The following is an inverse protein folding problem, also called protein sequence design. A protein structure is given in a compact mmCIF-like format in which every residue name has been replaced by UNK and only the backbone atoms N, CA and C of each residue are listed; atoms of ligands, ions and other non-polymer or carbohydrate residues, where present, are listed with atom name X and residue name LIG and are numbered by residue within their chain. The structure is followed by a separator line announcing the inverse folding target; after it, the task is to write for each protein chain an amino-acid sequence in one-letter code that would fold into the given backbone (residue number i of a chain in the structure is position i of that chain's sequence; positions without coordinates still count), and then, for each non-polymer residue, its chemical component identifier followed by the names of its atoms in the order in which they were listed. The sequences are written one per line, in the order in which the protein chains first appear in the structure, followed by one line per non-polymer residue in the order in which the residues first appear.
data_IF_042616954242
#
_entry.id   IF_042616954242
#
_cell.length_a   1.000
_cell.length_b   1.000
_cell.length_c   1.000
_cell.angle_alpha   90.00
_cell.angle_beta   90.00
_cell.angle_gamma   90.00
#
_symmetry.space_group_name_H-M   'P 1'
#
loop_
_entity.id
_entity.type
_entity.pdbx_description
1 polymer ?
#
# COMPACT_ATOMS: atom_id res chain seq x y z
N UNK A 1 4.76 0.42 43.37
CA UNK A 1 4.99 -0.42 41.77
C UNK A 1 6.21 0.23 41.61
N UNK A 2 7.09 0.32 40.39
CA UNK A 2 8.02 0.25 39.36
C UNK A 2 8.00 0.32 38.04
N UNK A 3 7.72 1.30 37.43
CA UNK A 3 7.35 0.52 35.51
C UNK A 3 8.89 1.37 35.28
N UNK A 4 9.48 0.81 34.42
CA UNK A 4 10.09 1.22 33.39
C UNK A 4 9.71 0.89 31.72
N UNK A 5 10.11 2.27 30.87
CA UNK A 5 9.99 1.59 29.56
C UNK A 5 11.20 1.10 28.54
N UNK A 6 10.59 0.68 27.94
CA UNK A 6 11.89 0.40 26.98
C UNK A 6 11.44 -0.32 25.55
N UNK A 7 12.19 0.66 24.09
CA UNK A 7 11.53 0.65 22.85
C UNK A 7 12.52 -0.47 22.91
N UNK A 8 11.72 -1.58 21.95
CA UNK A 8 12.28 -2.43 20.95
C UNK A 8 11.77 -2.99 20.19
N UNK A 9 12.33 -2.59 19.00
CA UNK A 9 12.12 -2.68 17.52
C UNK A 9 10.90 -2.09 17.37
N UNK A 10 9.79 -2.44 16.95
CA UNK A 10 8.46 -1.55 16.35
C UNK A 10 7.13 -1.39 17.97
N UNK A 11 7.68 -2.02 19.31
CA UNK A 11 7.04 -1.98 20.43
C UNK A 11 7.53 -1.27 21.45
N UNK A 12 6.61 -1.13 22.32
CA UNK A 12 6.89 -0.18 23.46
C UNK A 12 6.94 -1.65 24.68
N UNK A 13 8.26 -1.73 25.08
CA UNK A 13 8.14 -3.23 27.00
C UNK A 13 8.08 -1.95 27.54
N UNK A 14 6.99 -2.10 28.83
CA UNK A 14 6.89 -2.14 30.11
C UNK A 14 6.90 -2.87 31.22
N UNK A 15 8.41 -2.74 31.60
CA UNK A 15 8.07 -3.76 32.59
C UNK A 15 7.71 -2.85 33.82
N UNK A 16 6.94 -4.20 34.61
CA UNK A 16 6.29 -3.53 35.85
C UNK A 16 6.72 -4.63 36.99
N UNK A 17 7.22 -3.83 37.90
CA UNK A 17 7.56 -4.77 39.23
C UNK A 17 6.99 -4.33 40.49
N UNK A 18 6.83 -5.39 41.08
CA UNK A 18 5.81 -5.17 42.47
C UNK A 18 4.40 -6.01 42.18
N UNK A 19 3.32 -5.19 42.31
CA UNK A 19 2.08 -5.31 42.21
C UNK A 19 0.97 -4.13 41.41
N UNK A 20 -0.19 -4.62 41.24
CA UNK A 20 -0.82 -4.28 40.64
C UNK A 20 -2.10 -4.25 41.15
N UNK A 21 -2.41 -3.31 41.94
CA UNK A 21 -4.07 -3.14 42.89
C UNK A 21 -4.16 -1.69 42.32
N UNK A 22 -5.74 -1.57 43.50
CA UNK A 22 -6.59 -0.41 43.59
C UNK A 22 -5.65 0.79 43.45
N UNK A 23 -4.55 0.84 44.31
CA UNK A 23 -3.50 2.29 44.55
C UNK A 23 -2.67 1.82 43.11
N UNK A 24 -2.25 0.89 42.36
CA UNK A 24 -1.27 1.65 41.52
C UNK A 24 -2.00 1.60 40.29
N UNK A 25 -3.73 1.05 40.08
CA UNK A 25 -4.27 0.56 38.36
C UNK A 25 -4.26 1.82 37.75
N UNK A 26 -4.66 3.04 38.43
CA UNK A 26 -4.74 3.98 37.56
C UNK A 26 -3.37 4.28 37.02
N UNK A 27 -1.87 4.39 37.82
CA UNK A 27 -0.69 4.90 37.31
C UNK A 27 -0.48 4.01 35.93
N UNK A 28 -0.79 2.35 36.59
CA UNK A 28 -0.43 1.80 34.99
C UNK A 28 -1.45 2.06 33.99
N UNK A 29 -2.54 2.72 33.98
CA UNK A 29 -3.52 3.18 33.05
C UNK A 29 -3.03 3.98 31.89
N UNK A 30 -2.77 5.43 33.10
CA UNK A 30 -2.29 6.24 32.38
C UNK A 30 -1.22 6.60 31.51
N UNK A 31 0.20 5.60 32.29
CA UNK A 31 1.35 5.12 31.27
C UNK A 31 0.49 4.70 30.14
N UNK A 32 0.11 3.50 29.75
CA UNK A 32 -0.01 3.01 28.72
C UNK A 32 -0.81 3.91 28.23
N UNK A 33 -2.17 4.75 28.26
CA UNK A 33 -2.79 5.96 27.51
C UNK A 33 -1.61 7.01 26.83
N UNK A 34 -0.73 7.43 27.74
CA UNK A 34 0.34 7.69 27.14
C UNK A 34 1.14 7.45 26.51
N UNK A 35 1.73 6.22 26.26
CA UNK A 35 2.27 5.20 25.24
C UNK A 35 1.11 5.16 23.96
N UNK A 36 0.02 5.03 23.99
CA UNK A 36 -0.82 5.00 23.08
C UNK A 36 -0.78 6.45 22.20
N UNK A 37 -1.14 7.46 23.00
CA UNK A 37 -1.15 9.08 22.85
C UNK A 37 0.45 9.61 22.03
N UNK A 38 1.21 8.96 22.93
CA UNK A 38 3.08 9.19 21.81
C UNK A 38 3.12 8.50 20.43
N UNK A 39 1.37 7.32 20.03
CA UNK A 39 1.95 6.70 19.02
C UNK A 39 2.66 5.20 18.90
N UNK A 40 2.52 4.83 20.39
CA UNK A 40 2.85 3.63 20.25
C UNK A 40 1.80 2.77 20.54
N UNK A 41 1.42 1.85 18.91
CA UNK A 41 0.04 1.01 19.35
C UNK A 41 0.40 -0.48 19.46
N UNK A 42 1.91 -0.59 19.62
CA UNK A 42 2.15 -2.63 20.17
C UNK A 42 2.69 -2.24 21.44
N UNK A 43 2.06 -2.21 22.27
CA UNK A 43 2.83 -2.31 23.98
C UNK A 43 2.78 -3.61 24.41
N UNK A 44 4.42 -4.28 25.16
CA UNK A 44 4.14 -5.40 25.37
C UNK A 44 3.95 -4.95 27.14
N UNK A 45 3.78 -5.56 27.62
CA UNK A 45 3.75 -5.71 29.58
C UNK A 45 4.44 -6.90 29.83
N UNK A 46 5.86 -6.42 30.31
CA UNK A 46 6.99 -7.56 31.38
C UNK A 46 6.25 -7.59 32.26
N UNK A 47 5.74 -8.76 32.97
CA UNK A 47 5.00 -9.14 33.78
C UNK A 47 5.84 -10.20 34.87
N UNK A 48 6.86 -10.52 34.54
CA UNK A 48 7.94 -11.21 35.22
C UNK A 48 7.99 -10.80 36.97
N UNK A 49 8.10 -9.57 37.41
CA UNK A 49 8.14 -9.32 38.63
C UNK A 49 7.41 -8.70 39.44
N UNK A 50 5.87 -8.91 38.24
CA UNK A 50 4.58 -8.72 38.82
C UNK A 50 4.18 -9.97 40.47
N UNK A 51 4.02 -9.75 41.63
CA UNK A 51 4.10 -10.83 42.84
C UNK A 51 2.61 -10.54 43.01
N UNK A 52 1.25 -9.71 42.70
CA UNK A 52 0.14 -9.58 42.78
C UNK A 52 -0.46 -8.87 41.44
N UNK A 53 -1.34 -9.82 41.41
CA UNK A 53 -2.49 -8.60 40.85
C UNK A 53 -4.01 -8.38 41.29
N UNK A 54 -4.63 -7.15 41.16
CA UNK A 54 -6.43 -7.29 41.92
C UNK A 54 -7.43 -7.57 40.59
N UNK A 55 -8.41 -7.60 41.36
CA UNK A 55 -9.25 -7.23 39.99
C UNK A 55 -9.37 -5.84 39.46
N UNK A 56 -8.82 -4.63 39.81
CA UNK A 56 -8.65 -3.79 39.46
C UNK A 56 -7.43 -3.19 38.05
N UNK A 57 -6.37 -4.61 38.44
CA UNK A 57 -5.31 -4.52 37.39
C UNK A 57 -6.02 -5.27 36.32
N UNK A 58 -6.74 -6.31 36.31
CA UNK A 58 -7.20 -6.80 35.57
C UNK A 58 -8.40 -6.20 34.56
N UNK A 59 -9.24 -5.12 35.21
CA UNK A 59 -10.02 -3.89 34.63
C UNK A 59 -9.04 -3.20 33.52
N UNK A 60 -7.54 -3.01 33.89
CA UNK A 60 -6.34 -2.00 33.96
C UNK A 60 -6.46 -2.74 32.17
N UNK A 61 -6.11 -3.76 32.08
CA UNK A 61 -5.72 -4.42 31.16
C UNK A 61 -6.90 -4.58 30.16
N UNK A 62 -7.98 -5.10 30.56
CA UNK A 62 -9.27 -5.23 29.54
C UNK A 62 -9.32 -3.91 29.12
N UNK A 63 -9.19 -2.64 29.40
CA UNK A 63 -9.14 -1.54 28.98
C UNK A 63 -8.98 -1.11 28.17
N UNK A 64 -7.90 -1.26 28.58
CA UNK A 64 -6.67 -0.94 27.43
C UNK A 64 -6.26 -1.71 26.23
N UNK A 65 -6.32 -3.54 26.62
CA UNK A 65 -6.74 -3.92 25.43
C UNK A 65 -7.55 -3.20 24.34
N UNK A 66 -8.84 -2.73 24.79
CA UNK A 66 -9.93 -2.80 23.83
C UNK A 66 -9.90 -1.12 23.42
N UNK A 67 -8.03 -0.35 23.96
CA UNK A 67 -8.42 1.08 23.24
C UNK A 67 -7.18 0.64 22.51
N UNK A 68 -6.29 0.04 22.66
CA UNK A 68 -5.23 -0.51 21.15
C UNK A 68 -5.71 -1.36 20.39
N UNK A 69 -7.04 -2.54 20.60
CA UNK A 69 -7.76 -3.00 19.59
C UNK A 69 -8.57 -2.32 18.70
N UNK A 70 -9.17 -0.76 18.98
CA UNK A 70 -10.30 0.20 18.49
C UNK A 70 -9.06 0.67 17.63
N UNK A 71 -7.99 0.84 18.05
CA UNK A 71 -6.53 1.88 17.19
C UNK A 71 -5.68 0.77 16.43
N UNK A 72 -6.21 -0.73 16.30
CA UNK A 72 -5.29 -1.34 15.50
C UNK A 72 -4.10 -1.82 16.20
N UNK A 73 -3.81 -1.30 17.27
CA UNK A 73 -2.47 -1.85 18.11
C UNK A 73 -2.96 -3.08 18.74
N UNK A 74 -1.75 -3.57 19.39
CA UNK A 74 -1.70 -5.12 20.17
C UNK A 74 -1.04 -4.79 21.72
N UNK A 75 -1.84 -5.19 22.45
CA UNK A 75 -1.24 -5.71 23.70
C UNK A 75 -1.39 -6.71 24.39
N UNK A 76 0.49 -6.95 24.51
CA UNK A 76 0.26 -8.44 25.07
C UNK A 76 1.07 -8.48 26.42
N UNK A 77 0.71 -9.07 26.68
CA UNK A 77 1.66 -9.99 28.29
C UNK A 77 3.02 -11.13 27.98
N UNK A 78 4.41 -10.74 28.44
CA UNK A 78 5.42 -10.83 28.30
C UNK A 78 5.72 -11.37 29.02
N UNK A 79 6.32 -12.54 29.85
CA UNK A 79 7.01 -12.85 30.95
C UNK A 79 6.04 -13.08 32.33
N UNK A 80 4.66 -13.64 32.12
CA UNK A 80 3.87 -13.13 33.26
C UNK A 80 4.50 -14.29 34.65
N UNK A 81 4.49 -13.78 35.18
CA UNK A 81 4.15 -14.71 36.69
C UNK A 81 3.84 -15.43 37.37
N UNK A 82 3.70 -16.39 37.77
CA UNK A 82 3.21 -17.69 38.58
C UNK A 82 1.84 -17.11 39.14
N UNK A 83 1.79 -15.53 39.54
CA UNK A 83 0.24 -14.93 40.43
C UNK A 83 -0.01 -14.49 39.11
N UNK A 84 0.44 -13.81 37.92
CA UNK A 84 -0.36 -13.35 36.58
C UNK A 84 -1.03 -14.27 36.05
N UNK A 85 -0.49 -15.28 35.67
CA UNK A 85 -0.76 -16.40 34.74
C UNK A 85 -1.97 -16.93 35.85
N UNK A 86 -2.01 -17.51 36.74
CA UNK A 86 -3.23 -17.93 37.58
C UNK A 86 -4.76 -17.33 37.91
N UNK A 87 -4.35 -15.67 38.04
CA UNK A 87 -5.17 -14.78 37.66
C UNK A 87 -5.52 -14.97 36.11
N UNK A 88 -5.20 -14.48 35.32
CA UNK A 88 -5.65 -14.48 33.96
C UNK A 88 -6.27 -15.87 33.50
N UNK A 89 -5.60 -17.10 33.87
CA UNK A 89 -6.40 -18.22 33.60
C UNK A 89 -7.89 -18.80 34.55
N UNK A 90 -8.13 -17.99 35.75
CA UNK A 90 -9.00 -18.12 36.69
C UNK A 90 -10.33 -17.11 36.10
N UNK A 91 -9.40 -15.93 35.57
CA UNK A 91 -10.66 -14.74 34.36
C UNK A 91 -10.91 -15.28 32.89
N UNK A 92 -10.48 -16.39 32.57
CA UNK A 92 -9.98 -16.69 31.01
C UNK A 92 -10.02 -15.59 30.25
N UNK A 93 -9.10 -14.98 30.82
CA UNK A 93 -8.41 -14.16 29.33
C UNK A 93 -6.52 -14.07 29.03
N UNK A 94 -6.40 -15.53 30.14
CA UNK A 94 -5.40 -16.08 29.30
C UNK A 94 -4.91 -15.64 27.65
N UNK A 95 -6.37 -16.25 26.87
CA UNK A 95 -5.68 -16.17 25.24
C UNK A 95 -5.85 -14.93 24.55
N UNK A 96 -6.65 -13.92 24.89
CA UNK A 96 -6.65 -12.28 25.07
C UNK A 96 -4.88 -11.53 24.71
N UNK A 97 -4.26 -11.91 25.52
CA UNK A 97 -3.14 -11.43 25.86
C UNK A 97 -1.84 -12.45 25.22
N UNK A 98 -1.80 -13.30 24.98
CA UNK A 98 -1.06 -14.20 24.26
C UNK A 98 -0.77 -14.15 22.76
N UNK A 99 0.47 -13.70 21.73
CA UNK A 99 0.58 -13.86 20.79
C UNK A 99 0.19 -15.32 19.88
N UNK A 100 -1.26 -14.53 19.31
CA UNK A 100 -1.44 -15.33 18.14
C UNK A 100 -0.46 -15.26 17.07
N UNK A 101 -0.34 -16.97 16.69
CA UNK A 101 0.66 -17.01 15.57
C UNK A 101 0.20 -16.36 14.29
N UNK A 102 0.43 -15.01 14.19
CA UNK A 102 0.60 -14.48 12.95
C UNK A 102 1.89 -14.45 12.61
N UNK A 103 1.56 -14.40 11.31
CA UNK A 103 3.44 -14.84 10.28
C UNK A 103 3.68 -14.17 11.07
N UNK A 104 5.50 -14.96 11.54
CA UNK A 104 6.39 -14.43 11.35
C UNK A 104 6.65 -12.87 11.02
N UNK A 105 7.02 -11.88 12.30
CA UNK A 105 7.72 -11.18 12.43
C UNK A 105 8.97 -11.44 11.87
N UNK A 106 9.34 -11.48 11.38
CA UNK A 106 10.88 -11.59 11.27
C UNK A 106 11.71 -10.60 11.38
N UNK A 107 12.34 -10.27 12.41
CA UNK A 107 13.17 -9.16 12.90
C UNK A 107 13.87 -8.43 11.86
N UNK A 108 13.37 -6.84 11.37
CA UNK A 108 14.19 -6.08 10.70
C UNK A 108 15.04 -6.67 10.63
N UNK A 109 16.23 -7.15 9.95
CA UNK A 109 17.55 -6.81 9.18
C UNK A 109 18.06 -5.62 9.53
N UNK A 110 18.50 -5.01 9.75
CA UNK A 110 19.46 -3.84 9.95
C UNK A 110 19.01 -2.56 8.81
N UNK A 111 18.26 -1.47 9.51
CA UNK A 111 17.75 -0.38 8.81
C UNK A 111 18.84 0.55 8.77
N UNK A 112 18.83 1.14 7.08
CA UNK A 112 19.44 2.38 6.49
C UNK A 112 18.84 3.74 6.48
N UNK A 113 19.03 4.48 6.98
CA UNK A 113 18.50 5.81 6.14
C UNK A 113 19.27 6.39 5.60
N UNK A 114 18.50 7.11 4.18
CA UNK A 114 19.42 7.87 3.30
C UNK A 114 18.70 8.96 2.93
N UNK A 115 19.29 10.16 2.44
CA UNK A 115 18.41 10.93 1.82
C UNK A 115 18.48 11.65 0.42
N UNK A 116 17.30 12.17 0.01
CA UNK A 116 17.48 12.04 -1.55
C UNK A 116 16.77 13.39 -1.55
N UNK A 117 16.87 14.42 -2.05
CA UNK A 117 16.68 15.83 -1.88
C UNK A 117 16.34 16.14 -0.43
N UNK A 118 14.91 16.50 -0.15
CA UNK A 118 14.35 16.37 1.17
C UNK A 118 13.55 15.31 1.81
N UNK A 119 13.74 14.47 0.78
CA UNK A 119 12.78 13.28 1.09
C UNK A 119 13.77 11.64 1.75
N UNK A 120 13.78 11.44 3.55
CA UNK A 120 13.91 10.79 4.01
C UNK A 120 13.68 9.61 3.99
N UNK A 121 14.45 8.34 3.18
CA UNK A 121 14.28 6.51 3.10
C UNK A 121 14.84 6.06 4.58
N UNK A 122 14.16 5.24 4.51
CA UNK A 122 14.27 4.14 5.67
C UNK A 122 14.45 2.79 4.93
N UNK A 123 15.13 2.25 4.81
CA UNK A 123 15.32 1.00 4.09
C UNK A 123 15.49 -0.51 5.44
N UNK A 124 14.94 -1.01 5.04
CA UNK A 124 15.08 -2.31 5.72
C UNK A 124 15.74 -3.50 5.07
N UNK A 125 16.51 -3.99 5.60
CA UNK A 125 17.56 -4.84 4.54
C UNK A 125 16.71 -6.01 4.21
N UNK A 126 17.16 -6.62 3.45
CA UNK A 126 16.12 -7.85 2.68
C UNK A 126 17.47 -8.88 2.21
N UNK A 127 17.48 -9.85 3.03
CA UNK A 127 18.66 -10.75 2.58
C UNK A 127 17.95 -11.84 1.71
N UNK A 128 16.99 -11.63 1.17
CA UNK A 128 16.47 -12.60 0.22
C UNK A 128 16.71 -11.50 -1.35
N UNK A 129 17.30 -12.60 -2.10
CA UNK A 129 17.65 -12.56 -3.74
C UNK A 129 16.11 -13.13 -4.58
N UNK A 130 14.78 -12.47 -4.45
CA UNK A 130 13.83 -12.41 -4.84
C UNK A 130 13.94 -12.00 -6.36
N UNK A 131 13.09 -12.48 -6.91
CA UNK A 131 13.14 -12.08 -8.04
C UNK A 131 11.65 -12.20 -8.99
N UNK A 132 11.26 -11.08 -9.92
CA UNK A 132 9.70 -11.00 -10.02
C UNK A 132 9.70 -11.04 -11.67
N UNK A 133 9.31 -12.29 -12.19
CA UNK A 133 9.04 -12.31 -13.83
C UNK A 133 7.94 -11.29 -14.21
N UNK A 134 8.49 -10.55 -15.55
CA UNK A 134 7.51 -9.55 -16.14
C UNK A 134 7.19 -10.07 -17.56
N UNK A 135 5.83 -9.82 -17.59
CA UNK A 135 5.23 -10.06 -18.74
C UNK A 135 4.26 -9.55 -19.00
N UNK A 136 3.98 -8.36 -20.51
CA UNK A 136 3.08 -8.09 -21.66
C UNK A 136 1.50 -9.31 -21.55
N UNK A 137 0.64 -8.72 -20.98
CA UNK A 137 -0.64 -9.00 -21.57
C UNK A 137 -1.04 -8.58 -22.54
N UNK A 138 -1.82 -8.76 -23.74
CA UNK A 138 -2.62 -8.12 -24.98
C UNK A 138 -1.50 -6.80 -25.34
N UNK A 139 -1.94 -6.29 -26.13
CA UNK A 139 -1.28 -4.78 -27.33
C UNK A 139 -1.80 -3.73 -26.35
N UNK A 140 -1.51 -2.87 -25.68
CA UNK A 140 -1.48 -1.50 -25.50
C UNK A 140 -1.53 -0.47 -26.58
N UNK A 141 -0.73 -0.79 -27.91
CA UNK A 141 -0.92 -0.03 -29.11
C UNK A 141 -2.00 -0.38 -30.11
N UNK A 142 -3.09 -1.42 -30.00
CA UNK A 142 -4.06 -1.48 -30.36
C UNK A 142 -5.17 -0.56 -29.91
N UNK A 143 -4.75 0.11 -28.78
CA UNK A 143 -5.79 1.43 -28.23
C UNK A 143 -4.91 2.93 -28.86
N UNK A 144 -4.16 2.68 -29.24
CA UNK A 144 -3.37 4.10 -30.38
C UNK A 144 -3.83 4.30 -31.62
N UNK A 145 -4.41 3.11 -32.09
CA UNK A 145 -5.48 3.22 -33.07
C UNK A 145 -5.54 3.20 -34.84
N UNK A 146 -4.41 2.64 -34.64
CA UNK A 146 -3.36 2.00 -35.81
C UNK A 146 -4.12 0.86 -35.91
N UNK A 147 -4.66 -0.33 -35.27
CA UNK A 147 -5.31 -1.32 -35.70
C UNK A 147 -6.65 -1.33 -35.63
N UNK A 148 -7.51 -2.63 -36.25
CA UNK A 148 -9.09 -2.43 -36.09
C UNK A 148 -8.98 -3.42 -34.48
N UNK A 149 -9.73 -2.78 -33.98
CA UNK A 149 -10.60 -3.34 -32.46
C UNK A 149 -9.45 -3.08 -31.31
N UNK A 150 -9.79 -3.69 -30.58
CA UNK A 150 -9.00 -3.62 -29.38
C UNK A 150 -8.19 -5.06 -28.48
N UNK A 151 -8.62 -5.79 -29.54
CA UNK A 151 -7.96 -7.39 -29.25
C UNK A 151 -9.15 -8.32 -28.19
N UNK A 152 -8.73 -9.81 -28.36
CA UNK A 152 -9.77 -10.23 -27.13
C UNK A 152 -8.86 -9.73 -25.85
N UNK A 153 -9.43 -9.90 -24.81
CA UNK A 153 -9.48 -10.23 -22.96
C UNK A 153 -8.82 -11.28 -22.79
N UNK A 154 -7.41 -11.18 -21.94
CA UNK A 154 -6.72 -12.18 -21.11
C UNK A 154 -7.38 -12.28 -20.25
N UNK A 155 -8.13 -13.43 -19.30
CA UNK A 155 -7.83 -13.40 -18.05
C UNK A 155 -6.62 -13.74 -17.21
N UNK A 156 -6.47 -12.79 -16.10
CA UNK A 156 -5.50 -12.84 -15.22
C UNK A 156 -5.85 -13.28 -13.89
N UNK A 157 -5.16 -14.06 -13.00
CA UNK A 157 -5.57 -14.55 -11.89
C UNK A 157 -4.54 -13.57 -10.85
N UNK A 158 -5.25 -12.83 -9.86
CA UNK A 158 -4.57 -12.34 -8.98
C UNK A 158 -4.47 -13.19 -7.61
N UNK A 159 -3.32 -13.64 -7.52
CA UNK A 159 -2.55 -14.53 -6.39
C UNK A 159 -1.77 -13.21 -5.07
N UNK A 160 -1.63 -13.52 -4.42
CA UNK A 160 -0.14 -12.95 -3.74
C UNK A 160 0.98 -12.31 -4.13
N UNK A 161 1.25 -13.19 -4.59
CA UNK A 161 3.00 -13.07 -5.60
C UNK A 161 2.21 -12.28 -6.68
N UNK A 162 1.21 -11.77 -7.50
CA UNK A 162 1.06 -11.03 -8.55
C UNK A 162 0.54 -9.70 -8.44
N UNK A 163 1.23 -9.09 -8.83
CA UNK A 163 1.28 -7.34 -8.94
C UNK A 163 1.11 -6.96 -10.69
N UNK A 164 0.30 -6.94 -10.74
CA UNK A 164 -0.50 -6.20 -12.31
C UNK A 164 -1.64 -4.46 -12.53
N UNK A 165 -0.98 -3.93 -13.24
CA UNK A 165 -1.87 -3.14 -13.47
C UNK A 165 -1.82 -2.58 -15.48
N UNK A 166 -3.43 -1.81 -15.48
CA UNK A 166 -3.53 -1.92 -17.15
C UNK A 166 -5.11 -2.00 -17.15
N UNK A 167 -5.49 -1.94 -18.73
CA UNK A 167 -7.23 -2.00 -18.62
C UNK A 167 -7.82 -2.96 -18.49
N UNK A 168 -9.01 -3.62 -17.84
CA UNK A 168 -9.34 -4.37 -17.51
C UNK A 168 -10.83 -4.44 -17.14
N UNK A 169 -11.39 -5.35 -16.68
CA UNK A 169 -12.94 -5.53 -16.11
C UNK A 169 -13.07 -6.91 -15.13
N UNK A 170 -13.97 -6.61 -14.19
CA UNK A 170 -14.34 -7.68 -13.42
C UNK A 170 -16.17 -8.30 -14.49
N UNK A 171 -15.35 -9.75 -14.72
CA UNK A 171 -16.41 -10.38 -15.53
C UNK A 171 -15.99 -11.98 -15.79
N UNK A 172 -17.08 -12.66 -16.94
CA UNK A 172 -16.34 -13.90 -17.24
C UNK A 172 -15.51 -14.31 -18.39
N UNK A 173 -15.93 -13.60 -18.95
CA UNK A 173 -15.22 -13.30 -20.44
C UNK A 173 -15.60 -11.77 -21.35
N UNK A 174 -14.43 -11.86 -22.43
CA UNK A 174 -14.37 -10.54 -22.97
C UNK A 174 -15.59 -10.33 -23.60
N UNK A 175 -17.01 -10.66 -23.96
CA UNK A 175 -17.96 -10.41 -24.40
C UNK A 175 -18.98 -9.88 -22.96
N UNK A 176 -19.09 -10.20 -22.04
CA UNK A 176 -19.61 -9.95 -20.46
C UNK A 176 -19.33 -8.71 -20.33
N UNK A 177 -17.75 -8.54 -20.16
CA UNK A 177 -16.91 -7.48 -20.29
C UNK A 177 -16.74 -5.80 -21.10
N UNK A 178 -17.25 -6.09 -22.57
CA UNK A 178 -17.22 -5.08 -23.44
C UNK A 178 -16.97 -3.66 -23.27
N UNK A 179 -18.41 -3.42 -22.21
CA UNK A 179 -18.68 -2.43 -21.33
C UNK A 179 -17.95 -1.49 -20.64
N UNK A 180 -17.29 -2.75 -20.15
CA UNK A 180 -16.20 -2.43 -18.53
C UNK A 180 -14.78 -2.15 -18.69
N UNK A 181 -14.37 -2.36 -19.55
CA UNK A 181 -12.79 -2.20 -19.53
C UNK A 181 -12.41 -0.95 -19.01
N UNK A 182 -11.65 -0.52 -18.54
CA UNK A 182 -11.17 0.53 -17.84
C UNK A 182 -10.16 0.25 -16.87
N UNK A 183 -10.03 1.29 -16.04
CA UNK A 183 -8.50 1.18 -14.92
C UNK A 183 -8.62 0.12 -14.12
N UNK A 184 -7.07 -0.83 -14.00
CA UNK A 184 -7.26 -1.44 -13.11
C UNK A 184 -5.84 -1.39 -12.37
N UNK A 185 -5.66 -1.81 -11.11
CA UNK A 185 -4.82 -2.03 -10.34
C UNK A 185 -4.74 -3.09 -9.28
N UNK A 186 -3.47 -3.71 -9.50
CA UNK A 186 -3.62 -5.88 -8.50
C UNK A 186 -2.68 -5.81 -7.87
N UNK A 187 -2.59 -6.22 -6.59
CA UNK A 187 -1.53 -6.45 -5.73
C UNK A 187 -1.88 -7.48 -4.82
N UNK A 188 -1.26 -8.54 -3.95
CA UNK A 188 -1.25 -9.52 -2.83
C UNK A 188 -2.66 -9.61 -2.47
N UNK A 189 -3.13 -10.20 -3.55
CA UNK A 189 -4.92 -10.70 -4.32
C UNK A 189 -5.71 -10.07 -3.72
N UNK A 190 -5.30 -8.64 -4.44
CA UNK A 190 -6.27 -7.99 -4.27
C UNK A 190 -6.69 -6.79 -5.47
N UNK A 191 -7.78 -6.81 -6.36
CA UNK A 191 -7.68 -6.73 -7.65
C UNK A 191 -8.67 -5.05 -7.34
N UNK A 192 -8.37 -3.87 -7.91
CA UNK A 192 -9.50 -2.82 -7.62
C UNK A 192 -9.89 -2.43 -9.84
N UNK A 193 -10.61 -2.33 -9.82
CA UNK A 193 -10.97 -1.92 -11.24
C UNK A 193 -12.41 -0.46 -10.95
N UNK A 194 -11.82 0.56 -12.14
CA UNK A 194 -12.74 1.41 -12.31
C UNK A 194 -13.81 0.98 -13.67
N UNK A 195 -14.74 0.97 -13.88
CA UNK A 195 -15.30 0.85 -14.93
C UNK A 195 -15.65 2.23 -15.36
N UNK A 196 -15.55 2.29 -16.83
CA UNK A 196 -15.57 3.46 -17.67
C UNK A 196 -16.71 3.69 -17.69
N UNK A 197 -17.63 4.01 -16.64
CA UNK A 197 -19.41 4.59 -16.16
C UNK A 197 -19.57 6.32 -15.85
N UNK A 198 -20.72 6.51 -16.15
CA UNK A 198 -20.74 7.99 -16.07
C UNK A 198 -21.03 8.22 -14.30
N UNK A 199 -21.19 7.16 -13.67
CA UNK A 199 -20.72 6.81 -12.04
C UNK A 199 -19.61 7.11 -11.47
N UNK A 200 -18.44 6.32 -12.28
CA UNK A 200 -17.35 6.68 -12.03
C UNK A 200 -16.92 5.88 -10.45
N UNK A 201 -17.55 5.20 -10.48
CA UNK A 201 -17.30 4.34 -9.16
C UNK A 201 -16.27 3.43 -8.81
N UNK A 202 -15.56 2.80 -8.45
CA UNK A 202 -14.59 2.12 -8.37
C UNK A 202 -15.51 1.02 -7.79
N UNK A 203 -14.76 -0.21 -7.90
CA UNK A 203 -15.27 -2.09 -7.58
C UNK A 203 -13.57 -2.38 -7.18
N UNK A 204 -13.48 -3.92 -6.44
CA UNK A 204 -12.81 -4.28 -6.10
C UNK A 204 -12.81 -5.90 -5.48
N UNK A 205 -12.14 -6.57 -5.69
CA UNK A 205 -11.98 -8.25 -5.34
C UNK A 205 -11.17 -8.16 -4.48
N UNK A 206 -11.13 -9.04 -3.44
CA UNK A 206 -10.30 -10.12 -2.07
C UNK A 206 -10.59 -11.31 -2.20
N UNK A 207 -8.94 -12.06 -2.49
CA UNK A 207 -8.73 -13.20 -2.06
C UNK A 207 -9.70 -13.16 -0.72
N UNK A 208 -10.25 -14.73 -0.35
CA UNK A 208 -10.71 -15.20 0.47
C UNK A 208 -10.68 -16.82 0.59
N UNK A 209 -9.51 -17.72 1.42
CA UNK A 209 -10.34 -18.50 1.60
C UNK A 209 -9.17 -19.50 0.45
N UNK A 210 -9.92 -20.47 -0.84
CA UNK A 210 -9.88 -20.53 -1.87
C UNK A 210 -10.06 -19.63 -3.10
N UNK A 211 -11.22 -18.68 -2.61
CA UNK A 211 -11.24 -17.83 -3.93
C UNK A 211 -10.20 -16.79 -4.29
N UNK A 212 -9.45 -16.61 -5.41
CA UNK A 212 -8.50 -15.35 -6.27
C UNK A 212 -9.18 -15.09 -7.22
N UNK A 213 -9.18 -13.55 -6.93
CA UNK A 213 -9.97 -12.45 -7.85
C UNK A 213 -9.12 -12.73 -9.38
N UNK A 214 -10.07 -12.74 -10.29
CA UNK A 214 -9.39 -13.06 -11.83
C UNK A 214 -10.01 -11.88 -12.61
N UNK A 215 -9.32 -11.08 -13.46
CA UNK A 215 -9.77 -10.16 -14.13
C UNK A 215 -9.55 -9.99 -15.55
N UNK A 216 -10.23 -9.77 -16.43
CA UNK A 216 -10.54 -9.91 -18.17
C UNK A 216 -9.40 -8.72 -18.08
N UNK A 217 -8.61 -8.61 -18.73
CA UNK A 217 -7.53 -7.87 -19.13
C UNK A 217 -7.74 -7.46 -20.91
N UNK A 218 -7.83 -6.17 -21.16
CA UNK A 218 -7.46 -6.00 -22.92
C UNK A 218 -5.92 -5.76 -22.81
N UNK A 219 -5.53 -5.56 -22.05
CA UNK A 219 -3.83 -5.26 -21.60
C UNK A 219 -3.50 -5.08 -20.30
N UNK A 220 -2.59 -5.51 -19.68
CA UNK A 220 -1.62 -5.39 -18.21
C UNK A 220 0.02 -5.80 -18.67
N UNK A 221 0.50 -5.14 -17.76
CA UNK A 221 1.53 -5.36 -17.27
C UNK A 221 1.41 -6.31 -16.32
N UNK A 222 2.15 -7.48 -15.89
CA UNK A 222 2.12 -8.31 -14.41
C UNK A 222 3.62 -8.68 -14.17
N UNK A 223 3.19 -8.88 -13.20
CA UNK A 223 4.80 -9.07 -12.55
C UNK A 223 4.34 -10.08 -11.55
N UNK A 224 5.35 -11.26 -11.31
CA UNK A 224 4.70 -12.80 -10.46
C UNK A 224 6.10 -13.10 -10.01
N UNK A 225 5.73 -12.98 -8.40
CA UNK A 225 7.07 -13.23 -7.59
C UNK A 225 6.78 -12.08 -6.23
N UNK A 226 7.34 -12.59 -5.36
CA UNK A 226 7.91 -11.75 -4.35
C UNK A 226 8.66 -10.77 -4.65
N UNK A 227 8.40 -9.26 -3.73
CA UNK A 227 9.21 -8.50 -3.18
C UNK A 227 10.50 -8.64 -2.85
N UNK A 228 11.43 -7.74 -3.17
CA UNK A 228 12.43 -7.85 -2.43
C UNK A 228 13.15 -7.49 -1.25
N UNK A 229 12.34 -5.76 -1.52
CA UNK A 229 12.71 -4.87 -0.53
C UNK A 229 11.60 -3.82 -0.32
N UNK A 230 11.97 -3.34 0.93
CA UNK A 230 10.81 -2.80 1.85
C UNK A 230 11.59 -1.76 2.04
N UNK A 231 10.97 -0.13 1.90
CA UNK A 231 10.96 1.12 2.21
C UNK A 231 10.09 1.56 2.92
N UNK A 232 10.54 2.81 3.78
CA UNK A 232 9.72 3.79 4.14
C UNK A 232 9.89 5.32 2.97
N UNK A 233 9.74 6.45 3.23
CA UNK A 233 9.60 7.10 3.01
C UNK A 233 8.84 8.71 3.61
N UNK A 234 9.32 9.82 4.16
CA UNK A 234 9.05 10.63 4.67
C UNK A 234 9.15 12.21 3.88
N UNK A 235 8.80 13.28 3.82
CA UNK A 235 9.56 14.39 3.50
C UNK A 235 9.31 15.56 4.71
N UNK A 236 10.50 16.14 4.64
CA UNK A 236 10.35 17.25 6.04
C UNK A 236 9.06 17.67 5.74
N UNK A 237 9.30 18.44 7.24
CA UNK A 237 7.59 19.00 7.85
C UNK A 237 7.25 20.41 7.29
N UNK A 238 7.91 20.82 6.58
CA UNK A 238 8.15 21.97 5.50
C UNK A 238 7.65 22.09 4.08
N UNK A 239 7.70 20.97 3.84
CA UNK A 239 7.39 20.44 2.28
C UNK A 239 6.35 19.95 2.11
N UNK A 240 5.82 20.19 0.87
CA UNK A 240 4.85 19.73 0.23
C UNK A 240 4.12 17.91 0.12
N UNK A 241 5.52 17.53 -0.74
CA UNK A 241 5.64 16.88 -1.09
C UNK A 241 6.50 16.05 -1.66
N UNK A 242 6.94 14.82 -1.72
CA UNK A 242 7.83 14.52 -3.47
C UNK A 242 6.63 13.82 -4.40
N UNK A 243 7.77 14.37 -5.13
CA UNK A 243 6.73 13.80 -6.89
C UNK A 243 7.55 12.23 -6.88
N UNK A 244 5.84 11.73 -7.89
CA UNK A 244 6.45 10.61 -8.49
C UNK A 244 7.47 10.46 -9.38
N UNK A 245 8.16 11.18 -9.95
CA UNK A 245 9.06 11.18 -10.38
C UNK A 245 10.65 11.11 -10.00
N UNK A 246 10.73 11.96 -8.75
CA UNK A 246 11.76 12.33 -7.99
C UNK A 246 11.67 10.96 -7.12
N UNK A 247 10.94 10.30 -6.80
CA UNK A 247 10.24 9.08 -5.75
C UNK A 247 11.05 7.67 -6.44
N UNK A 248 10.66 8.23 -8.29
CA UNK A 248 10.69 6.81 -8.73
C UNK A 248 12.17 6.56 -9.11
N UNK A 249 13.13 7.63 -9.14
CA UNK A 249 14.45 8.15 -9.68
C UNK A 249 15.23 7.65 -8.16
N UNK A 250 14.70 8.07 -6.98
CA UNK A 250 15.35 7.45 -5.93
C UNK A 250 15.32 6.42 -5.04
N UNK A 251 14.25 5.58 -6.28
CA UNK A 251 13.78 4.45 -5.88
C UNK A 251 14.78 3.54 -6.30
N UNK A 252 14.73 3.58 -7.38
CA UNK A 252 16.16 2.94 -8.81
C UNK A 252 17.32 3.25 -8.12
N UNK A 253 17.69 4.80 -7.78
CA UNK A 253 19.32 4.54 -7.22
C UNK A 253 19.22 4.33 -5.93
N UNK A 254 18.69 3.81 -5.36
CA UNK A 254 18.78 3.05 -3.23
C UNK A 254 19.08 1.57 -3.82
N UNK A 255 17.83 1.05 -4.52
CA UNK A 255 18.41 -0.18 -4.90
C UNK A 255 18.93 -0.52 -5.98
N UNK A 256 19.82 0.06 -7.05
CA UNK A 256 20.16 -0.02 -8.13
C UNK A 256 19.69 -1.08 -8.95
N UNK A 257 18.34 -1.57 -9.05
CA UNK A 257 17.91 -2.02 -10.18
C UNK A 257 17.52 -1.22 -11.33
N UNK A 258 17.91 -2.16 -12.30
CA UNK A 258 17.40 -1.42 -14.16
C UNK A 258 15.94 -1.19 -13.70
N UNK A 259 15.01 -2.52 -13.46
CA UNK A 259 13.81 -2.66 -13.61
C UNK A 259 12.79 -3.05 -12.82
N UNK A 260 11.99 -2.59 -12.16
CA UNK A 260 11.27 -2.56 -10.77
C UNK A 260 10.30 -2.80 -10.53
N UNK A 261 9.18 -3.66 -10.29
CA UNK A 261 7.69 -3.84 -10.10
C UNK A 261 7.34 -2.98 -8.33
N UNK A 262 6.67 -1.93 -8.38
CA UNK A 262 6.62 -1.42 -7.33
C UNK A 262 5.08 -1.52 -6.72
N UNK A 263 5.30 -1.73 -5.54
CA UNK A 263 3.74 -1.41 -4.62
C UNK A 263 4.06 -0.21 -3.40
N UNK A 264 2.74 1.00 -3.63
CA UNK A 264 3.06 1.70 -2.61
C UNK A 264 1.88 2.07 -1.62
N UNK A 265 2.04 2.27 -0.51
CA UNK A 265 0.98 2.65 0.61
C UNK A 265 1.60 4.31 1.05
N UNK A 266 1.08 5.53 0.45
CA UNK A 266 1.53 6.60 0.95
C UNK A 266 -0.05 7.46 0.95
N UNK A 267 0.59 8.74 1.62
CA UNK A 267 -0.02 9.44 2.42
C UNK A 267 -0.12 10.69 0.86
N UNK A 268 -1.01 10.94 -0.06
CA UNK A 268 -1.07 11.89 -0.79
C UNK A 268 -1.43 13.40 -0.46
N UNK A 269 -0.44 13.86 -1.41
CA UNK A 269 -0.46 15.59 -1.77
C UNK A 269 -1.34 15.87 -2.90
N UNK A 270 -1.96 14.90 -3.20
CA UNK A 270 -3.00 15.02 -4.46
C UNK A 270 -2.12 14.34 -5.76
N UNK A 271 -3.43 13.16 -6.43
CA UNK A 271 -2.66 12.48 -7.68
C UNK A 271 -3.05 13.52 -8.76
N UNK A 272 -2.39 13.23 -9.34
CA UNK A 272 -2.41 13.62 -11.16
C UNK A 272 -2.78 12.59 -12.38
N UNK A 273 -3.68 12.38 -12.90
CA UNK A 273 -3.98 11.02 -13.93
C UNK A 273 -5.14 11.39 -14.85
N UNK A 274 -5.37 10.23 -15.58
CA UNK A 274 -6.50 9.96 -15.97
C UNK A 274 -6.83 8.44 -16.30
N UNK A 275 -8.55 8.84 -16.70
CA UNK A 275 -9.52 7.26 -16.44
C UNK A 275 -9.96 7.44 -18.19
N UNK A 276 -10.62 6.71 -18.53
CA UNK A 276 -11.57 6.14 -19.28
C UNK A 276 -12.56 6.80 -19.03
N UNK A 277 -13.56 7.41 -20.05
CA UNK A 277 -14.86 7.74 -19.84
C UNK A 277 -16.14 6.73 -20.31
N UNK A 278 -15.41 5.71 -21.01
CA UNK A 278 -15.91 4.82 -22.05
C UNK A 278 -14.77 4.03 -22.89
N UNK A 279 -15.41 2.39 -22.55
CA UNK A 279 -14.93 1.52 -22.78
C UNK A 279 -14.11 1.32 -24.09
N UNK A 280 -12.97 0.83 -24.21
CA UNK A 280 -12.02 0.89 -25.48
C UNK A 280 -12.56 0.20 -26.69
N UNK A 281 -13.33 -1.24 -26.34
CA UNK A 281 -14.07 -1.82 -27.35
C UNK A 281 -15.10 -1.10 -28.40
N UNK A 282 -15.76 0.09 -27.63
CA UNK A 282 -17.09 1.08 -28.28
C UNK A 282 -16.33 1.61 -29.11
N UNK A 283 -14.66 1.31 -29.59
CA UNK A 283 -14.32 1.85 -31.07
C UNK A 283 -14.79 1.60 -32.35
N UNK A 284 -15.06 2.82 -33.03
CA UNK A 284 -15.42 2.23 -34.19
C UNK A 284 -14.15 2.52 -35.22
N UNK A 285 -14.05 1.89 -36.58
CA UNK A 285 -13.03 1.91 -37.24
C UNK A 285 -13.18 3.33 -37.56
N UNK A 286 -11.75 3.84 -37.40
CA UNK A 286 -11.01 5.05 -38.14
C UNK A 286 -11.21 6.14 -36.48
N UNK A 287 -11.75 5.70 -35.83
CA UNK A 287 -11.60 6.39 -34.17
C UNK A 287 -10.17 6.41 -33.95
N UNK A 288 -9.69 7.58 -33.18
CA UNK A 288 -8.43 7.61 -32.55
C UNK A 288 -7.97 8.14 -31.43
N UNK A 289 -8.02 6.98 -30.14
CA UNK A 289 -9.04 7.83 -28.82
C UNK A 289 -7.91 8.66 -28.50
N UNK A 290 -6.28 8.91 -29.00
CA UNK A 290 -5.26 9.97 -27.95
C UNK A 290 -4.91 11.05 -28.92
N UNK A 291 -6.31 11.08 -30.28
CA UNK A 291 -6.29 12.66 -30.91
C UNK A 291 -7.24 13.29 -30.75
N UNK A 292 -7.05 14.93 -30.55
CA UNK A 292 -7.55 15.47 -30.27
C UNK A 292 -8.27 16.60 -31.93
N UNK A 293 -9.96 16.51 -31.90
CA UNK A 293 -10.81 16.58 -30.32
C UNK A 293 -11.07 15.22 -29.48
N UNK A 294 -11.25 14.66 -30.32
CA UNK A 294 -11.50 13.11 -30.22
C UNK A 294 -11.46 12.36 -28.64
N UNK A 295 -9.86 12.42 -28.14
CA UNK A 295 -9.29 12.50 -26.24
C UNK A 295 -9.87 12.86 -25.56
N UNK A 296 -11.20 13.85 -25.73
CA UNK A 296 -12.14 14.50 -25.08
C UNK A 296 -13.38 13.47 -24.51
N UNK A 297 -13.61 12.76 -25.77
CA UNK A 297 -14.84 11.93 -25.50
C UNK A 297 -14.17 10.65 -25.23
N UNK A 298 -13.25 10.08 -24.79
CA UNK A 298 -12.40 8.82 -24.40
C UNK A 298 -11.80 9.00 -22.68
N UNK A 299 -11.00 10.23 -22.67
CA UNK A 299 -10.39 10.13 -21.25
C UNK A 299 -10.95 11.78 -20.59
N UNK A 300 -11.11 11.05 -18.97
CA UNK A 300 -11.12 11.99 -18.37
C UNK A 300 -9.72 12.45 -17.57
N UNK A 301 -9.01 13.69 -17.69
CA UNK A 301 -7.81 14.18 -17.14
C UNK A 301 -8.15 15.02 -16.02
N UNK A 302 -7.69 14.87 -14.98
CA UNK A 302 -7.48 15.97 -13.76
C UNK A 302 -6.46 16.87 -13.82
N UNK A 303 -7.58 18.07 -13.74
CA UNK A 303 -6.37 19.42 -14.64
C UNK A 303 -5.86 20.04 -13.16
N UNK A 304 -5.83 19.90 -12.08
CA UNK A 304 -5.90 19.78 -11.11
C UNK A 304 -5.62 18.47 -10.02
N UNK A 305 -4.62 18.93 -9.02
CA UNK A 305 -4.42 17.77 -7.86
C UNK A 305 -5.69 17.45 -7.01
N UNK A 306 -5.98 16.12 -7.23
CA UNK A 306 -7.30 15.44 -6.81
C UNK A 306 -6.71 14.62 -5.44
N UNK A 307 -7.99 14.00 -4.59
CA UNK A 307 -7.69 13.26 -3.75
C UNK A 307 -6.57 13.97 -2.49
N UNK A 308 -6.06 15.47 -2.50
CA UNK A 308 -5.57 15.39 -1.50
C UNK A 308 -5.76 15.68 -0.13
N UNK A 309 -4.78 14.73 0.60
CA UNK A 309 -4.94 13.68 2.04
C UNK A 309 -5.60 12.48 2.07
N UNK A 310 -5.64 12.34 1.18
CA UNK A 310 -6.19 10.79 0.98
C UNK A 310 -4.93 9.65 1.01
N UNK A 311 -5.29 8.36 1.53
CA UNK A 311 -4.36 7.43 1.91
C UNK A 311 -4.57 6.64 0.05
N UNK A 312 -3.36 6.64 -0.38
CA UNK A 312 -3.00 6.24 -1.87
C UNK A 312 -2.64 4.95 -2.10
N UNK A 313 -3.15 4.02 -2.45
CA UNK A 313 -2.30 2.43 -2.69
C UNK A 313 -1.72 3.42 -4.23
N UNK A 314 -0.69 2.43 -4.49
CA UNK A 314 0.31 2.40 -5.72
C UNK A 314 0.47 1.76 -6.21
N UNK A 315 0.36 1.00 -7.05
CA UNK A 315 1.00 0.10 -7.98
C UNK A 315 1.95 0.28 -9.69
N UNK A 316 3.23 0.06 -9.72
CA UNK A 316 3.48 0.42 -11.34
C UNK A 316 4.82 -0.48 -11.14
N UNK A 317 5.39 -0.40 -12.64
CA UNK A 317 6.76 -0.71 -13.12
C UNK A 317 7.49 0.21 -13.46
N UNK A 318 8.64 0.24 -13.03
CA UNK A 318 9.45 1.36 -13.57
C UNK A 318 11.02 0.93 -13.96
N UNK A 319 11.63 1.60 -14.93
CA UNK A 319 13.01 1.32 -15.36
C UNK A 319 13.64 2.29 -15.72
N UNK A 320 15.13 2.61 -15.42
CA UNK A 320 16.57 3.29 -15.81
C UNK A 320 16.90 3.21 -16.78
N UNK A 321 16.46 2.35 -17.71
CA UNK A 321 16.85 1.95 -18.96
C UNK A 321 16.19 3.04 -20.13
N UNK A 322 16.64 3.94 -20.74
CA UNK A 322 15.65 4.68 -21.72
C UNK A 322 15.58 3.75 -23.10
N UNK A 323 16.44 2.89 -23.54
CA UNK A 323 16.09 1.95 -24.20
C UNK A 323 14.86 1.02 -24.17
N UNK A 324 14.67 1.03 -22.94
CA UNK A 324 12.90 0.13 -22.62
C UNK A 324 12.04 1.21 -23.52
N UNK A 325 11.48 2.00 -23.45
CA UNK A 325 11.20 3.28 -23.89
C UNK A 325 10.38 2.80 -25.40
N UNK A 326 11.66 2.33 -25.99
CA UNK A 326 10.82 1.30 -27.51
C UNK A 326 10.56 0.04 -27.26
N UNK A 327 10.48 -0.55 -26.33
CA UNK A 327 10.87 -1.90 -26.54
C UNK A 327 9.66 -2.23 -25.33
N UNK A 328 8.70 -1.77 -24.32
CA UNK A 328 8.09 -2.10 -23.33
C UNK A 328 7.01 -0.88 -23.55
N UNK A 329 5.69 -1.19 -24.30
CA UNK A 329 4.61 -0.46 -24.53
C UNK A 329 4.07 -0.37 -23.24
N UNK A 330 4.44 -0.58 -22.12
CA UNK A 330 3.95 0.06 -21.33
C UNK A 330 4.96 1.18 -20.22
N UNK A 331 5.85 1.26 -20.66
CA UNK A 331 6.65 2.22 -20.20
C UNK A 331 6.99 3.76 -20.84
N UNK A 332 6.73 4.31 -20.10
CA UNK A 332 7.21 6.26 -20.40
C UNK A 332 7.25 7.18 -19.80
N UNK A 333 8.02 8.04 -20.12
CA UNK A 333 8.96 9.33 -19.33
C UNK A 333 8.23 9.39 -18.49
N UNK A 334 8.17 9.73 -16.92
CA UNK A 334 7.82 10.35 -15.60
C UNK A 334 8.43 11.53 -15.40
N UNK A 335 7.42 12.56 -15.47
CA UNK A 335 7.56 14.08 -15.30
C UNK A 335 8.06 14.64 -16.51
N UNK A 336 8.62 15.79 -16.18
CA UNK A 336 9.18 17.14 -17.22
C UNK A 336 10.61 16.32 -17.61
N UNK A 337 11.81 16.38 -16.96
CA UNK A 337 13.15 16.14 -16.49
C UNK A 337 13.82 14.64 -16.08
N UNK A 338 12.66 13.83 -15.84
CA UNK A 338 12.86 12.51 -15.17
C UNK A 338 13.69 11.69 -16.21
N UNK A 339 14.72 10.61 -16.20
CA UNK A 339 15.33 10.03 -16.81
C UNK A 339 14.76 8.74 -16.49
N UNK A 340 13.92 8.40 -15.33
CA UNK A 340 12.76 6.80 -14.86
C UNK A 340 11.81 6.82 -15.55
N UNK A 341 11.37 6.00 -16.73
CA UNK A 341 10.37 5.25 -17.04
C UNK A 341 9.57 4.52 -16.06
N UNK A 342 8.30 5.03 -16.14
CA UNK A 342 7.48 4.51 -15.79
C UNK A 342 5.73 3.65 -15.95
N UNK A 343 4.94 2.97 -15.16
CA UNK A 343 3.76 2.94 -15.55
C UNK A 343 3.20 2.91 -14.37
N UNK A 344 2.12 3.91 -14.47
CA UNK A 344 1.73 3.55 -12.61
C UNK A 344 0.10 4.15 -12.79
N UNK A 345 -0.83 3.26 -11.58
CA UNK A 345 -2.17 3.67 -11.53
C UNK A 345 -2.58 3.27 -9.73
N UNK A 346 -3.24 4.44 -9.62
CA UNK A 346 -3.31 4.47 -7.80
C UNK A 346 -5.17 4.45 -7.63
N UNK A 347 -5.62 3.75 -6.56
CA UNK A 347 -6.47 3.98 -6.14
C UNK A 347 -6.38 4.73 -4.71
N UNK A 348 -7.67 6.05 -4.45
CA UNK A 348 -7.28 6.67 -3.56
C UNK A 348 -8.47 6.00 -2.51
N UNK A 349 -7.92 6.10 -1.36
CA UNK A 349 -8.82 6.04 0.12
C UNK A 349 -9.41 7.18 1.23
N UNK A 350 -10.18 6.95 1.55
CA UNK A 350 -10.36 7.32 3.03
C UNK A 350 -8.93 7.75 3.58
N UNK A 351 -8.69 8.90 4.53
CA UNK A 351 -7.28 9.19 4.84
C UNK A 351 -7.56 8.08 6.49
N UNK A 352 -6.21 7.37 6.46
CA UNK A 352 -5.88 6.34 7.55
C UNK A 352 -4.26 6.82 7.60
N UNK A 353 -4.04 6.82 9.34
CA UNK A 353 -2.73 6.94 9.45
C UNK A 353 -1.60 5.50 8.46
N UNK A 354 -1.19 5.50 8.16
CA UNK A 354 0.79 4.58 7.97
C UNK A 354 0.86 3.88 9.66
N UNK A 355 0.74 3.06 9.80
CA UNK A 355 1.66 2.52 10.85
C UNK A 355 3.58 2.50 10.32
N UNK A 356 3.90 2.51 11.90
CA UNK A 356 5.67 2.55 11.62
C UNK A 356 6.10 1.84 11.24
N UNK A 357 7.32 1.12 10.93
CA UNK A 357 7.80 -0.29 11.02
C UNK A 357 7.76 -0.58 9.65
N UNK A 358 8.25 -1.96 9.89
CA UNK A 358 8.17 -3.39 8.42
C UNK A 358 6.78 -3.35 8.32
N UNK A 359 6.40 -3.12 6.93
CA UNK A 359 4.78 -4.13 6.95
C UNK A 359 4.84 -5.17 6.05
N UNK A 360 3.98 -6.15 6.10
CA UNK A 360 3.26 -6.79 4.71
C UNK A 360 2.35 -5.80 4.17
N UNK A 361 2.55 -5.92 2.67
CA UNK A 361 1.37 -5.65 1.92
C UNK A 361 0.06 -6.45 1.67
N UNK A 362 0.18 -7.80 2.19
CA UNK A 362 -1.05 -8.10 2.35
C UNK A 362 -1.87 -7.78 3.47
N UNK A 363 -1.54 -7.75 4.52
CA UNK A 363 -1.68 -7.30 5.59
C UNK A 363 -2.45 -5.62 6.07
N UNK A 364 -1.38 -4.84 4.90
CA UNK A 364 -1.58 -3.35 4.59
C UNK A 364 -3.25 -3.01 4.17
N UNK A 365 -2.94 -3.90 2.84
CA UNK A 365 -4.27 -3.93 2.31
C UNK A 365 -5.89 -4.41 2.81
N UNK A 366 -5.70 -5.62 3.50
CA UNK A 366 -6.49 -6.22 3.98
C UNK A 366 -7.58 -4.95 4.68
N UNK A 367 -6.44 -4.98 6.00
CA UNK A 367 -6.80 -3.91 6.88
C UNK A 367 -7.38 -2.01 6.23
N UNK A 368 -6.54 -2.31 5.01
CA UNK A 368 -7.46 -0.91 4.66
C UNK A 368 -8.78 -1.03 3.69
N UNK A 369 -9.24 -2.27 3.19
CA UNK A 369 -10.64 -2.51 2.35
C UNK A 369 -11.31 -2.22 3.83
N UNK A 370 -10.80 -3.05 5.13
CA UNK A 370 -12.24 -3.15 6.03
C UNK A 370 -12.12 -2.06 6.77
N UNK A 371 -11.40 -0.93 6.43
CA UNK A 371 -11.76 0.40 7.15
C UNK A 371 -12.37 1.59 6.31
N UNK A 372 -11.56 1.76 5.38
CA UNK A 372 -11.54 2.24 4.62
C UNK A 372 -12.11 2.64 2.99
N UNK A 373 -12.86 3.88 2.99
CA UNK A 373 -13.98 3.66 1.49
C UNK A 373 -12.80 3.99 0.04
N UNK A 374 -12.76 2.89 -0.50
CA UNK A 374 -12.11 3.66 -1.80
C UNK A 374 -12.99 4.37 -2.36
N UNK A 375 -12.26 5.19 -2.69
CA UNK A 375 -12.46 7.38 -3.56
C UNK A 375 -12.73 7.05 -5.04
N UNK A 376 -11.46 6.67 -5.56
CA UNK A 376 -11.37 6.68 -7.04
C UNK A 376 -10.45 5.78 -7.71
N UNK A 377 -9.94 5.59 -8.79
CA UNK A 377 -8.77 4.97 -9.30
C UNK A 377 -8.16 5.80 -10.51
N UNK A 378 -7.07 5.78 -10.90
CA UNK A 378 -6.42 6.95 -11.94
C UNK A 378 -5.49 5.84 -12.80
N UNK A 379 -5.33 6.15 -13.64
CA UNK A 379 -3.69 5.92 -14.38
C UNK A 379 -3.12 7.30 -14.38
N UNK A 380 -2.18 7.36 -13.17
CA UNK A 380 -1.01 8.54 -13.05
C UNK A 380 -0.28 8.94 -14.10
N UNK A 381 -0.53 9.98 -14.47
CA UNK A 381 -0.14 10.49 -15.57
C UNK A 381 0.84 12.35 -15.00
N UNK A 382 2.32 12.79 -16.19
CA UNK A 382 2.39 13.98 -15.70
C UNK A 382 1.88 14.91 -16.96
N UNK A 383 1.50 15.88 -15.78
CA UNK A 383 0.69 17.50 -17.35
C UNK A 383 1.49 18.02 -17.69
N UNK A 384 1.89 18.08 -18.63
CA UNK A 384 3.48 19.26 -19.18
C UNK A 384 2.53 19.77 -20.26
N UNK A 385 1.96 20.20 -19.84
CA UNK A 385 0.49 21.00 -20.79
C UNK A 385 1.09 22.76 -20.19
N UNK A 386 2.33 23.16 -19.38
CA UNK A 386 3.03 24.04 -18.75
C UNK A 386 4.21 24.37 -19.57
N UNK A 387 4.82 24.67 -19.93
CA UNK A 387 5.95 24.66 -20.83
C UNK A 387 7.03 25.13 -19.04
N UNK A 388 6.60 25.85 -18.02
CA UNK A 388 7.46 26.20 -17.28
C UNK A 388 6.93 25.51 -15.96
N UNK A 389 6.16 24.48 -16.21
CA UNK A 389 5.60 23.71 -15.05
C UNK A 389 4.80 22.06 -14.63
N UNK A 390 5.67 21.13 -14.97
CA UNK A 390 5.04 19.62 -14.88
C UNK A 390 4.18 19.69 -13.54
N UNK A 391 3.19 18.99 -13.96
CA UNK A 391 2.14 18.73 -12.93
C UNK A 391 2.45 17.46 -12.78
N UNK A 392 2.79 16.62 -11.15
CA UNK A 392 2.45 15.17 -11.50
C UNK A 392 1.95 15.06 -9.94
N UNK A 393 1.68 13.56 -9.63
CA UNK A 393 1.27 13.07 -8.43
C UNK A 393 2.40 13.43 -7.39
N UNK A 394 2.00 13.73 -6.18
CA UNK A 394 2.46 14.01 -4.95
C UNK A 394 2.56 13.07 -3.38
N UNK A 395 3.17 13.04 -2.77
CA UNK A 395 2.90 12.41 -1.59
C UNK A 395 3.98 12.75 -0.48
N UNK A 396 3.89 12.58 0.76
CA UNK A 396 4.02 13.55 1.96
C UNK A 396 4.72 11.71 2.56
N UNK A 397 4.44 11.32 2.81
CA UNK A 397 5.02 9.50 3.27
C UNK A 397 4.48 8.57 3.06
N UNK A 398 5.06 7.61 3.07
CA UNK A 398 4.63 6.31 2.79
C UNK A 398 5.40 4.91 3.19
N UNK A 399 4.58 3.61 2.85
CA UNK A 399 5.89 2.64 2.63
C UNK A 399 5.75 2.04 1.55
N UNK A 400 6.84 1.21 0.72
CA UNK A 400 6.94 0.94 -0.53
C UNK A 400 7.71 -0.52 -0.70
N UNK A 401 7.16 -1.30 -1.35
CA UNK A 401 7.33 -2.68 -1.59
C UNK A 401 8.28 -2.91 -2.84
N UNK A 402 9.52 -3.35 -3.18
CA UNK A 402 9.85 -3.42 -4.53
C UNK A 402 10.62 -4.50 -4.63
N UNK A 403 10.25 -5.32 -6.08
CA UNK A 403 10.91 -6.30 -6.40
C UNK A 403 11.50 -6.03 -8.02
N UNK A 404 12.83 -6.80 -8.24
CA UNK A 404 13.62 -6.79 -9.37
C UNK A 404 12.85 -7.57 -10.35
N UNK A 405 12.97 -6.55 -12.08
CA UNK A 405 12.45 -7.43 -12.16
C UNK A 405 13.32 -8.24 -13.27
N UNK A 406 12.75 -9.32 -14.08
CA UNK A 406 13.53 -9.78 -15.16
C UNK A 406 12.88 -10.51 -15.98
#
# INVERSE_FOLDING_TARGET
MKLSQKLRDDNLELKIEGRIDAQWSDHLSSEIENAIHNGHHDIHLDMSEVAFMSSAGVRVLLNSYKQLKAISGTLLIINPSDAVKTILEMSGLMAMFKAKSSSSRTKPDHTTKTMKGETEFEVFASNLENKMTYRSVGDPELLQGISDGCGESTRVAIQTSTLSLGLGAFGEDHESCKDLFGEVLAAAGSAIHLPPTSAGTPDYMLSAGAFTPEVQMLYAAVCEGSFSDFLRFETHRDNKGTTLSHLAESLLEISGYQKVAIAMMAESAGLIGASLRQSPTKRSSGDVIFKYPDIRKWLSFSPERVFDRSLSFVVGILSSDDNESQNDPFLRPLGGDANALGHFHAAAFSYSPITRGRLSLEDTLAKTFEKETLQGVMHLLADKRDDNATMESEFKRGAIWMGELK
#
